data_IF_417154238378
#
_entry.id   IF_417154238378
#
_cell.length_a   1.000
_cell.length_b   1.000
_cell.length_c   1.000
_cell.angle_alpha   90.00
_cell.angle_beta   90.00
_cell.angle_gamma   90.00
#
_symmetry.space_group_name_H-M   'P 1'
#
loop_
_entity.id
_entity.type
_entity.pdbx_description
1 polymer ?
#
# COMPACT_ATOMS: atom_id res chain seq x y z
N UNK A 1 -53.74 7.74 -58.50
CA UNK A 1 -52.97 8.44 -57.15
C UNK A 1 -52.85 7.26 -56.45
N UNK A 2 -51.50 6.57 -56.01
CA UNK A 2 -50.57 6.38 -56.36
C UNK A 2 -50.23 7.18 -54.67
N UNK A 3 -49.27 6.43 -53.81
CA UNK A 3 -48.33 4.86 -53.97
C UNK A 3 -48.74 4.51 -52.10
N UNK A 4 -48.40 3.32 -52.07
CA UNK A 4 -47.56 2.11 -52.16
C UNK A 4 -46.02 2.92 -51.69
N UNK A 5 -46.37 2.47 -49.94
CA UNK A 5 -45.22 3.02 -49.11
C UNK A 5 -44.35 1.18 -48.88
N UNK A 6 -43.59 0.63 -50.01
CA UNK A 6 -43.03 -0.67 -49.69
C UNK A 6 -41.84 -0.31 -48.27
N UNK A 7 -41.78 -2.24 -47.79
CA UNK A 7 -41.19 -2.40 -47.42
C UNK A 7 -39.86 -2.65 -48.17
N UNK A 8 -38.58 -2.63 -47.25
CA UNK A 8 -37.26 -2.62 -47.58
C UNK A 8 -36.49 -1.51 -48.37
N UNK A 9 -36.03 -0.70 -47.51
CA UNK A 9 -34.62 -0.23 -48.18
C UNK A 9 -33.33 -0.67 -47.30
N UNK A 10 -32.90 -2.15 -47.92
CA UNK A 10 -31.56 -2.16 -46.92
C UNK A 10 -30.57 -1.54 -47.31
N UNK A 11 -29.62 -1.46 -46.49
CA UNK A 11 -28.10 -0.99 -46.10
C UNK A 11 -27.93 0.61 -46.05
N UNK A 12 -28.01 0.96 -44.48
CA UNK A 12 -27.67 1.79 -43.56
C UNK A 12 -26.73 1.32 -42.68
N UNK A 13 -25.81 1.63 -43.16
CA UNK A 13 -24.37 1.29 -41.57
C UNK A 13 -25.37 1.66 -40.15
N UNK A 14 -24.68 0.51 -39.53
CA UNK A 14 -25.17 0.66 -38.03
C UNK A 14 -25.24 2.45 -37.81
N UNK A 15 -26.56 2.59 -36.90
CA UNK A 15 -26.72 3.73 -36.26
C UNK A 15 -26.35 4.08 -35.12
N UNK A 16 -25.03 4.54 -35.19
CA UNK A 16 -24.14 5.19 -34.54
C UNK A 16 -24.70 4.69 -32.96
N UNK A 17 -23.88 3.62 -32.31
CA UNK A 17 -24.00 3.46 -31.25
C UNK A 17 -24.03 4.04 -30.46
N UNK A 18 -24.25 5.78 -30.55
CA UNK A 18 -24.19 6.98 -29.00
C UNK A 18 -26.07 6.72 -29.79
N UNK A 19 -26.24 7.13 -30.85
CA UNK A 19 -27.81 7.50 -30.72
C UNK A 19 -28.85 6.02 -30.10
N UNK A 20 -28.25 4.84 -30.66
CA UNK A 20 -29.05 3.66 -29.87
C UNK A 20 -29.01 3.64 -28.38
N UNK A 21 -27.77 4.88 -27.86
CA UNK A 21 -27.54 4.72 -26.33
C UNK A 21 -29.41 5.49 -25.46
N UNK A 22 -28.90 6.84 -26.56
CA UNK A 22 -29.65 7.41 -26.93
C UNK A 22 -31.54 7.39 -26.91
N UNK A 23 -31.40 7.03 -27.52
CA UNK A 23 -32.85 6.05 -27.61
C UNK A 23 -33.23 5.67 -26.52
N UNK A 24 -32.56 4.71 -25.93
CA UNK A 24 -32.35 3.52 -24.84
C UNK A 24 -33.24 4.26 -23.37
N UNK A 25 -32.27 5.79 -23.39
CA UNK A 25 -32.39 6.60 -22.47
C UNK A 25 -33.02 7.63 -22.39
N UNK A 26 -34.34 7.36 -23.50
CA UNK A 26 -34.98 8.89 -23.58
C UNK A 26 -36.73 8.36 -22.64
N UNK A 27 -36.24 6.78 -22.63
CA UNK A 27 -37.53 6.62 -21.42
C UNK A 27 -36.76 6.26 -19.67
N UNK A 28 -36.20 6.92 -19.60
CA UNK A 28 -35.31 6.78 -18.14
C UNK A 28 -35.08 8.86 -17.63
N UNK A 29 -35.28 8.67 -16.11
CA UNK A 29 -35.08 10.11 -16.17
C UNK A 29 -33.15 10.50 -16.07
N UNK A 30 -32.94 9.75 -16.89
CA UNK A 30 -31.19 10.51 -17.07
C UNK A 30 -31.21 10.94 -18.29
N UNK A 31 -30.05 11.24 -18.54
CA UNK A 31 -29.96 12.01 -20.04
C UNK A 31 -28.63 11.91 -20.26
N UNK A 32 -28.08 11.63 -21.76
CA UNK A 32 -27.12 11.66 -22.36
C UNK A 32 -26.07 13.21 -21.93
N UNK A 33 -24.64 13.26 -21.49
CA UNK A 33 -24.04 14.48 -21.58
C UNK A 33 -23.20 14.31 -22.80
N UNK A 34 -24.18 15.11 -24.02
CA UNK A 34 -23.53 14.98 -25.52
C UNK A 34 -22.17 15.68 -25.58
N UNK A 35 -21.77 16.62 -24.59
CA UNK A 35 -20.66 17.09 -24.78
C UNK A 35 -19.86 16.47 -24.54
N UNK A 36 -19.75 15.37 -23.72
CA UNK A 36 -18.37 14.36 -22.72
C UNK A 36 -18.99 13.01 -23.92
N UNK A 37 -20.27 12.58 -24.21
CA UNK A 37 -20.18 11.46 -25.04
C UNK A 37 -19.49 11.69 -26.38
N UNK A 38 -18.80 10.44 -26.64
CA UNK A 38 -18.28 10.69 -28.31
C UNK A 38 -18.34 8.92 -28.46
N UNK A 39 -18.37 9.04 -29.91
CA UNK A 39 -18.27 7.77 -30.65
C UNK A 39 -16.50 7.78 -31.45
N UNK A 40 -15.92 7.07 -31.20
CA UNK A 40 -14.65 6.83 -32.27
C UNK A 40 -14.40 5.52 -32.50
N UNK A 41 -14.05 5.65 -33.69
CA UNK A 41 -13.17 3.59 -34.77
C UNK A 41 -12.01 3.31 -33.66
N UNK A 42 -12.07 2.12 -33.50
CA UNK A 42 -11.41 1.70 -32.83
C UNK A 42 -9.69 1.72 -33.56
N UNK A 43 -10.03 2.04 -34.95
CA UNK A 43 -8.29 2.63 -35.57
C UNK A 43 -8.15 3.88 -35.27
N UNK A 44 -9.18 5.12 -35.34
CA UNK A 44 -8.93 6.56 -34.65
C UNK A 44 -8.10 6.09 -32.92
N UNK A 45 -9.36 5.38 -32.63
CA UNK A 45 -8.00 5.12 -31.17
C UNK A 45 -6.71 4.95 -31.15
N UNK A 46 -6.29 3.81 -32.40
CA UNK A 46 -5.10 3.78 -31.71
C UNK A 46 -3.98 4.74 -33.00
N UNK A 47 -4.54 5.83 -33.77
CA UNK A 47 -3.53 6.86 -34.04
C UNK A 47 -3.69 8.01 -32.95
N UNK A 48 -5.16 8.23 -32.24
CA UNK A 48 -5.09 9.50 -31.45
C UNK A 48 -4.62 9.05 -30.05
N UNK A 49 -5.34 8.35 -29.88
CA UNK A 49 -5.21 7.64 -27.89
C UNK A 49 -6.48 8.07 -27.57
N UNK A 50 -6.73 8.14 -26.12
CA UNK A 50 -7.98 8.86 -25.42
C UNK A 50 -7.61 8.65 -23.73
N UNK A 51 -7.51 9.34 -23.44
CA UNK A 51 -7.57 9.68 -21.95
C UNK A 51 -9.00 9.13 -21.23
N UNK A 52 -8.96 8.09 -20.59
CA UNK A 52 -10.15 7.83 -20.05
C UNK A 52 -9.73 6.90 -18.61
N UNK A 53 -10.69 6.96 -17.54
CA UNK A 53 -10.97 6.47 -16.44
C UNK A 53 -9.36 6.18 -15.86
N UNK A 54 -9.19 7.91 -16.01
CA UNK A 54 -7.64 8.22 -14.87
C UNK A 54 -6.40 7.69 -15.85
N UNK A 55 -6.80 6.42 -16.98
CA UNK A 55 -5.30 6.18 -17.73
C UNK A 55 -5.31 6.87 -19.34
N UNK A 56 -4.54 6.27 -19.57
CA UNK A 56 -4.64 6.14 -21.54
C UNK A 56 -4.45 5.30 -22.09
N UNK A 57 -4.93 5.38 -23.25
CA UNK A 57 -5.13 3.97 -24.24
C UNK A 57 -4.52 4.27 -25.43
N UNK A 58 -3.74 3.76 -25.99
CA UNK A 58 -2.88 3.88 -27.51
C UNK A 58 -2.10 4.94 -26.92
N UNK A 59 -1.84 5.77 -28.96
CA UNK A 59 -0.13 5.23 -28.94
C UNK A 59 0.55 5.98 -28.25
N UNK A 60 2.37 5.01 -27.99
CA UNK A 60 2.69 5.74 -27.21
C UNK A 60 3.83 7.31 -27.04
N UNK A 61 3.61 8.27 -28.04
CA UNK A 61 3.32 9.56 -27.97
C UNK A 61 2.57 9.79 -26.90
N UNK A 62 1.79 10.06 -27.02
CA UNK A 62 0.89 10.93 -26.34
C UNK A 62 0.60 10.69 -24.96
N UNK A 63 0.46 8.92 -24.66
CA UNK A 63 1.01 8.02 -23.34
C UNK A 63 1.99 8.66 -22.49
N UNK A 64 3.37 8.75 -23.24
CA UNK A 64 4.01 9.59 -22.69
C UNK A 64 3.88 10.71 -22.03
N UNK A 65 3.71 11.53 -22.82
CA UNK A 65 2.90 12.94 -22.75
C UNK A 65 1.70 12.59 -20.82
N UNK A 66 0.79 12.26 -21.17
CA UNK A 66 0.27 12.12 -20.34
C UNK A 66 1.61 11.11 -19.12
N UNK A 67 2.03 10.54 -19.13
CA UNK A 67 2.85 10.03 -17.93
C UNK A 67 3.70 10.95 -17.25
N UNK A 68 4.16 11.81 -18.46
CA UNK A 68 5.20 13.19 -17.66
C UNK A 68 4.10 14.12 -16.98
N UNK A 69 3.02 14.26 -17.86
CA UNK A 69 1.97 15.36 -16.98
C UNK A 69 1.85 14.73 -15.67
N UNK A 70 1.65 13.39 -15.33
CA UNK A 70 1.62 12.75 -14.09
C UNK A 70 2.60 12.68 -12.86
N UNK A 71 3.78 12.70 -13.38
CA UNK A 71 5.52 13.01 -12.85
C UNK A 71 5.70 14.43 -12.28
N UNK A 72 5.01 15.27 -13.30
CA UNK A 72 4.98 17.12 -12.62
C UNK A 72 4.23 16.79 -11.80
N UNK A 73 3.12 15.98 -11.45
CA UNK A 73 2.42 16.41 -10.35
C UNK A 73 3.02 15.38 -9.22
N UNK A 74 3.68 14.16 -9.14
CA UNK A 74 4.25 13.92 -8.47
C UNK A 74 5.31 14.77 -7.83
N UNK A 75 6.12 15.68 -8.81
CA UNK A 75 7.13 16.25 -7.93
C UNK A 75 6.65 17.64 -7.63
N UNK A 76 5.58 18.83 -7.90
CA UNK A 76 4.88 18.95 -6.70
C UNK A 76 4.86 18.71 -5.70
N UNK A 77 3.84 17.70 -5.68
CA UNK A 77 3.62 16.62 -4.54
C UNK A 77 4.75 16.45 -3.23
N UNK A 78 6.09 16.45 -3.89
CA UNK A 78 7.35 16.13 -3.70
C UNK A 78 8.26 17.28 -2.90
N UNK A 79 8.07 18.09 -3.78
CA UNK A 79 8.35 19.56 -3.61
C UNK A 79 7.70 20.28 -1.77
N UNK A 80 6.05 19.78 -2.25
CA UNK A 80 5.57 20.55 -1.25
C UNK A 80 6.24 20.19 0.58
N UNK A 81 6.73 18.86 0.30
CA UNK A 81 7.51 18.13 1.66
C UNK A 81 8.53 18.86 1.93
N UNK A 82 9.12 19.99 1.84
CA UNK A 82 10.07 20.24 1.97
C UNK A 82 9.96 21.39 3.09
N UNK A 83 9.05 22.04 2.91
CA UNK A 83 8.49 23.06 3.84
C UNK A 83 7.63 22.36 5.07
N UNK A 84 7.40 20.91 5.39
CA UNK A 84 7.22 20.46 6.13
C UNK A 84 8.46 19.73 7.38
N UNK A 85 7.87 19.76 8.66
CA UNK A 85 8.77 18.95 9.43
C UNK A 85 9.02 16.95 9.65
N UNK A 86 10.52 16.73 9.19
CA UNK A 86 10.76 15.38 8.40
C UNK A 86 10.25 14.67 8.91
N UNK A 87 9.31 14.42 10.24
CA UNK A 87 8.09 13.30 10.65
C UNK A 87 7.04 12.93 9.51
N UNK A 88 6.39 14.64 9.69
CA UNK A 88 4.82 14.77 8.70
C UNK A 88 5.68 14.52 7.72
N UNK A 89 6.42 14.89 6.80
CA UNK A 89 6.93 14.96 5.37
C UNK A 89 6.91 13.10 5.25
N UNK A 90 8.12 12.59 6.10
CA UNK A 90 7.98 10.57 5.52
C UNK A 90 6.97 10.28 5.80
N UNK A 91 5.84 10.89 6.53
CA UNK A 91 4.40 10.07 6.99
C UNK A 91 3.61 9.99 5.74
N UNK A 92 3.78 11.16 5.08
CA UNK A 92 2.94 11.70 4.17
C UNK A 92 3.45 10.97 2.57
N UNK A 93 4.80 11.27 2.86
CA UNK A 93 5.89 10.38 1.45
C UNK A 93 5.34 9.01 1.61
N UNK A 94 4.97 8.29 2.36
CA UNK A 94 5.10 7.02 2.85
C UNK A 94 3.49 6.32 2.22
N UNK A 95 2.29 7.56 3.39
CA UNK A 95 1.11 7.10 3.39
C UNK A 95 0.36 7.88 2.10
N UNK A 96 1.43 8.17 1.35
CA UNK A 96 0.05 8.77 0.40
C UNK A 96 0.91 9.21 -1.12
N UNK A 97 1.79 9.86 -1.10
CA UNK A 97 2.67 10.70 -1.97
C UNK A 97 2.99 9.43 -2.93
N UNK A 98 3.91 8.67 -2.41
CA UNK A 98 4.14 7.12 -3.16
C UNK A 98 3.53 6.93 -3.91
N UNK A 99 1.97 6.84 -3.75
CA UNK A 99 0.39 5.89 -4.27
C UNK A 99 0.27 6.47 -5.27
N UNK A 100 0.76 7.89 -5.75
CA UNK A 100 -0.54 9.03 -6.44
C UNK A 100 -0.07 7.87 -7.76
N UNK A 101 0.98 7.44 -8.13
CA UNK A 101 1.24 6.90 -9.55
C UNK A 101 1.11 5.10 -9.29
N UNK A 102 0.19 4.82 -8.41
CA UNK A 102 0.34 3.08 -8.24
C UNK A 102 -0.93 2.58 -9.31
N UNK A 103 -1.97 3.20 -8.97
CA UNK A 103 -3.29 2.92 -10.05
C UNK A 103 -3.09 2.95 -11.56
N UNK A 104 -1.40 3.75 -11.96
CA UNK A 104 -1.66 3.73 -13.52
C UNK A 104 -0.54 2.58 -13.76
N UNK A 105 0.36 1.78 -12.93
CA UNK A 105 0.96 0.52 -12.95
C UNK A 105 0.18 -0.08 -13.06
N UNK A 106 -0.79 -0.37 -12.74
CA UNK A 106 -2.28 -1.34 -13.16
C UNK A 106 -2.68 -1.43 -14.37
N UNK A 107 -2.86 0.23 -14.86
CA UNK A 107 -3.88 0.25 -16.01
C UNK A 107 -3.28 0.81 -16.99
N UNK A 108 -2.03 1.46 -17.14
CA UNK A 108 -1.46 2.11 -18.19
C UNK A 108 -0.44 0.98 -18.49
N UNK A 109 -0.38 0.35 -19.61
CA UNK A 109 0.83 -0.06 -20.54
C UNK A 109 2.15 -0.19 -20.69
N UNK A 110 3.51 -0.69 -20.11
CA UNK A 110 4.13 0.05 -19.35
C UNK A 110 5.70 0.09 -20.49
N UNK A 111 4.60 -0.78 -21.88
CA UNK A 111 6.04 -0.88 -22.54
C UNK A 111 6.46 0.72 -23.43
N UNK A 112 7.63 0.72 -23.43
CA UNK A 112 8.30 1.56 -23.89
C UNK A 112 8.36 3.17 -23.24
N UNK A 113 7.37 3.05 -21.55
CA UNK A 113 7.90 3.85 -20.35
C UNK A 113 8.66 3.48 -19.43
N UNK A 114 9.61 3.04 -19.59
CA UNK A 114 10.65 2.09 -18.29
C UNK A 114 11.31 3.77 -17.62
N UNK A 115 12.12 4.15 -18.79
CA UNK A 115 12.40 5.54 -18.55
C UNK A 115 11.93 6.31 -17.73
N UNK A 116 10.23 6.77 -17.94
CA UNK A 116 9.62 7.82 -16.49
C UNK A 116 9.07 6.96 -16.09
N UNK A 117 9.38 5.63 -15.92
CA UNK A 117 9.03 5.02 -14.37
C UNK A 117 10.26 5.03 -13.43
N UNK A 118 11.56 4.74 -14.06
CA UNK A 118 12.63 5.27 -13.45
C UNK A 118 12.71 6.67 -12.84
N UNK A 119 12.33 7.55 -13.39
CA UNK A 119 12.48 9.37 -13.55
C UNK A 119 11.44 9.31 -12.10
N UNK A 120 10.45 8.65 -11.81
CA UNK A 120 9.70 8.91 -11.05
C UNK A 120 10.40 8.23 -9.62
N UNK A 121 11.13 6.70 -9.62
CA UNK A 121 11.87 6.26 -8.72
C UNK A 121 13.30 6.94 -7.96
N UNK A 122 13.80 8.51 -9.00
CA UNK A 122 14.65 9.06 -9.12
C UNK A 122 14.27 10.07 -8.49
N UNK A 123 13.07 10.76 -8.86
CA UNK A 123 12.35 11.94 -7.89
C UNK A 123 12.32 11.26 -6.27
N UNK A 124 11.72 10.30 -6.06
CA UNK A 124 11.07 9.65 -4.77
C UNK A 124 12.81 10.06 -3.96
N UNK A 125 13.84 9.29 -4.53
CA UNK A 125 15.19 8.70 -4.25
C UNK A 125 15.63 10.23 -3.66
N UNK A 126 16.00 11.25 -4.67
CA UNK A 126 15.71 12.99 -4.44
C UNK A 126 15.05 13.34 -3.08
N UNK A 127 13.96 12.84 -3.00
CA UNK A 127 12.99 13.78 -1.83
C UNK A 127 13.23 12.95 -0.50
N UNK A 128 13.96 11.76 -0.57
CA UNK A 128 14.58 11.19 0.64
C UNK A 128 15.87 11.85 1.35
N UNK A 129 16.56 11.75 0.20
CA UNK A 129 18.04 12.23 0.31
C UNK A 129 17.68 13.74 1.14
N UNK A 130 16.64 14.07 0.19
CA UNK A 130 16.33 15.83 0.89
C UNK A 130 15.96 15.62 2.24
N UNK A 131 14.98 14.96 3.11
CA UNK A 131 14.48 14.74 4.30
C UNK A 131 15.97 13.74 5.16
N UNK A 132 16.71 13.41 4.97
CA UNK A 132 17.91 13.12 5.36
C UNK A 132 18.65 14.01 5.83
N UNK A 133 19.07 14.51 4.99
CA UNK A 133 19.93 15.77 4.81
C UNK A 133 19.31 16.58 6.24
N UNK A 134 20.78 17.34 6.82
CA UNK A 134 20.56 17.93 8.07
C UNK A 134 20.44 19.54 7.46
N UNK A 135 21.03 19.33 6.62
CA UNK A 135 21.30 21.03 6.31
C UNK A 135 21.34 21.12 4.92
N UNK A 136 20.49 22.21 3.91
CA UNK A 136 20.92 21.93 2.56
C UNK A 136 22.17 21.84 1.67
N UNK A 137 23.13 21.63 2.37
CA UNK A 137 24.59 21.63 2.02
C UNK A 137 25.37 20.24 2.80
N UNK A 138 24.56 19.58 3.22
CA UNK A 138 25.39 18.47 3.73
C UNK A 138 24.10 17.46 2.94
N UNK A 139 24.50 17.00 2.01
CA UNK A 139 24.05 16.06 0.96
C UNK A 139 24.29 14.27 1.85
N UNK A 140 23.77 14.08 2.04
CA UNK A 140 23.82 12.19 2.74
C UNK A 140 24.23 11.24 1.57
N UNK A 141 25.22 10.50 1.68
CA UNK A 141 25.40 9.41 0.94
C UNK A 141 23.81 8.69 0.55
N UNK A 142 24.50 8.71 -1.11
CA UNK A 142 22.98 7.68 -2.10
C UNK A 142 22.52 6.96 -1.01
N UNK A 143 21.37 6.97 -0.96
CA UNK A 143 20.14 5.87 0.30
C UNK A 143 20.07 4.68 -1.23
N UNK A 144 20.84 3.46 -0.40
CA UNK A 144 20.56 1.95 -1.11
C UNK A 144 19.04 1.96 -2.19
N UNK A 145 19.01 1.66 -2.95
CA UNK A 145 17.22 1.43 -3.20
C UNK A 145 16.79 0.71 -2.73
N UNK A 146 17.54 -0.53 -2.77
CA UNK A 146 16.68 -2.15 -1.57
C UNK A 146 16.33 -1.48 -0.80
N UNK A 147 16.84 -0.51 0.28
CA UNK A 147 16.63 -0.49 1.02
C UNK A 147 15.40 0.69 1.53
N UNK A 148 15.18 2.06 0.41
CA UNK A 148 14.01 2.33 0.20
C UNK A 148 12.95 1.36 -0.14
N UNK A 149 13.33 0.37 -1.24
CA UNK A 149 11.82 -0.40 -0.96
C UNK A 149 11.59 -1.57 -0.13
N UNK A 150 12.16 -2.07 0.18
CA UNK A 150 12.33 -3.39 1.38
C UNK A 150 11.35 -2.81 2.32
N UNK A 151 10.18 -3.53 2.77
CA UNK A 151 9.60 -3.29 3.61
C UNK A 151 9.84 -2.78 4.97
N UNK A 152 9.16 -2.39 5.73
CA UNK A 152 9.39 -1.81 7.19
C UNK A 152 9.24 -2.53 7.84
N UNK A 153 8.87 -4.02 7.98
CA UNK A 153 9.16 -5.04 8.63
C UNK A 153 10.59 -5.87 8.83
N UNK A 154 10.78 -5.44 7.45
CA UNK A 154 12.29 -5.97 6.91
C UNK A 154 13.72 -5.05 6.74
N UNK A 155 13.23 -4.09 7.42
CA UNK A 155 13.99 -3.02 8.00
C UNK A 155 14.56 -1.61 7.27
N UNK A 156 14.06 -1.46 5.93
CA UNK A 156 13.01 -0.59 5.06
C UNK A 156 12.47 -0.11 5.24
N UNK A 157 12.16 1.41 4.07
CA UNK A 157 11.75 2.27 4.01
C UNK A 157 9.99 1.92 3.27
N UNK A 158 9.82 0.94 3.30
CA UNK A 158 8.55 0.76 2.25
C UNK A 158 7.54 1.23 0.96
N UNK A 159 9.01 1.78 0.62
CA UNK A 159 8.24 2.89 -0.90
C UNK A 159 8.89 1.90 -2.16
N UNK A 160 7.98 0.95 -2.89
CA UNK A 160 8.53 0.04 -4.07
C UNK A 160 8.55 0.72 -5.12
N UNK A 161 9.56 0.18 -5.59
CA UNK A 161 10.14 1.05 -6.86
C UNK A 161 8.77 0.76 -8.09
N UNK A 162 8.71 2.11 -8.78
CA UNK A 162 7.89 1.88 -9.70
C UNK A 162 8.30 0.87 -11.05
N UNK A 163 9.25 1.16 -11.37
CA UNK A 163 10.43 0.58 -12.75
C UNK A 163 9.92 -0.48 -12.37
N UNK A 164 10.55 -1.63 -11.54
CA UNK A 164 10.26 -3.03 -10.97
C UNK A 164 9.00 -3.59 -10.95
N UNK A 165 7.96 -2.66 -10.80
CA UNK A 165 6.58 -3.28 -10.31
C UNK A 165 5.86 -3.17 -11.69
N UNK A 166 6.18 -1.72 -12.37
CA UNK A 166 4.89 -1.53 -13.62
C UNK A 166 4.35 -2.65 -14.32
N UNK A 167 5.60 -3.37 -14.92
CA UNK A 167 5.67 -4.69 -15.78
C UNK A 167 4.49 -5.67 -15.20
N UNK A 168 4.41 -5.97 -14.09
CA UNK A 168 4.06 -7.42 -13.52
C UNK A 168 2.45 -6.83 -12.78
N UNK A 169 2.93 -5.63 -12.07
CA UNK A 169 1.57 -5.03 -11.61
C UNK A 169 0.32 -4.95 -12.96
N UNK A 170 1.20 -4.44 -14.22
CA UNK A 170 -0.02 -4.60 -14.86
C UNK A 170 -0.39 -5.47 -16.04
N UNK A 171 0.20 -6.72 -15.93
CA UNK A 171 0.45 -7.93 -16.43
C UNK A 171 -1.13 -9.07 -15.57
N UNK A 172 -0.86 -8.50 -14.15
CA UNK A 172 -1.75 -8.87 -13.28
C UNK A 172 -2.77 -8.03 -13.67
N UNK A 173 -3.27 -7.07 -13.35
CA UNK A 173 -4.82 -6.58 -13.70
C UNK A 173 -5.10 -6.59 -14.99
N UNK A 174 -4.11 -7.06 -16.01
CA UNK A 174 -4.74 -7.37 -17.16
C UNK A 174 -5.41 -8.90 -17.18
N UNK A 175 -4.71 -9.61 -16.25
CA UNK A 175 -4.99 -11.09 -16.45
C UNK A 175 -6.68 -11.10 -15.61
N UNK A 176 -6.64 -10.68 -14.35
CA UNK A 176 -7.45 -10.10 -13.20
C UNK A 176 -8.73 -10.01 -14.21
N UNK A 177 -8.68 -8.72 -15.47
CA UNK A 177 -9.43 -8.53 -16.06
C UNK A 177 -10.41 -9.74 -17.16
N UNK A 178 -9.35 -10.46 -17.21
CA UNK A 178 -9.83 -11.58 -18.74
C UNK A 178 -11.62 -12.00 -18.30
N UNK A 179 -11.74 -12.54 -16.77
CA UNK A 179 -13.32 -13.49 -17.24
C UNK A 179 -14.19 -11.91 -17.15
N UNK A 180 -14.31 -11.31 -16.70
CA UNK A 180 -14.75 -10.09 -17.21
C UNK A 180 -15.25 -9.56 -18.67
N UNK A 181 -14.07 -9.73 -19.09
CA UNK A 181 -13.74 -9.42 -20.70
C UNK A 181 -14.85 -10.81 -21.50
N UNK A 182 -14.79 -11.67 -20.80
CA UNK A 182 -15.14 -12.94 -21.57
C UNK A 182 -16.84 -12.90 -21.34
N UNK A 183 -17.51 -12.24 -20.25
CA UNK A 183 -18.53 -12.08 -20.00
C UNK A 183 -18.74 -10.82 -21.06
N UNK A 184 -18.28 -9.76 -20.96
CA UNK A 184 -18.32 -8.66 -21.94
C UNK A 184 -18.58 -9.00 -23.50
N UNK A 185 -18.10 -9.91 -23.34
CA UNK A 185 -17.39 -10.56 -25.27
C UNK A 185 -18.76 -11.42 -25.51
N UNK A 186 -19.22 -12.52 -24.66
CA UNK A 186 -20.29 -13.37 -25.19
C UNK A 186 -21.38 -12.60 -25.41
N UNK A 187 -21.68 -12.93 -27.14
CA UNK A 187 -23.11 -12.36 -27.38
C UNK A 187 -24.47 -12.33 -26.89
N UNK A 188 -25.21 -11.87 -26.70
CA UNK A 188 -26.35 -11.91 -26.22
C UNK A 188 -27.10 -13.32 -26.69
N UNK A 189 -26.19 -14.41 -26.32
CA UNK A 189 -27.47 -15.90 -27.00
C UNK A 189 -29.08 -15.66 -25.47
N UNK A 190 -29.88 -15.90 -26.07
CA UNK A 190 -31.23 -15.86 -25.33
C UNK A 190 -31.16 -16.47 -23.86
N UNK A 191 -31.66 -15.78 -22.44
CA UNK A 191 -31.56 -16.09 -21.32
C UNK A 191 -31.91 -17.89 -21.23
N UNK A 192 -30.89 -18.77 -20.96
CA UNK A 192 -31.13 -19.94 -20.35
C UNK A 192 -31.19 -19.37 -19.21
N UNK A 193 -32.25 -19.95 -18.23
CA UNK A 193 -32.44 -19.57 -17.05
C UNK A 193 -31.65 -21.01 -16.34
N UNK A 194 -30.88 -20.93 -16.38
CA UNK A 194 -30.28 -21.67 -15.08
C UNK A 194 -28.82 -20.79 -14.45
N UNK A 195 -29.52 -19.99 -13.38
CA UNK A 195 -29.18 -18.92 -12.21
C UNK A 195 -28.69 -20.28 -11.11
N UNK A 196 -28.17 -21.08 -11.50
CA UNK A 196 -27.37 -21.78 -10.29
C UNK A 196 -25.70 -21.81 -10.37
N UNK A 197 -25.11 -20.99 -9.64
CA UNK A 197 -24.29 -21.12 -8.99
C UNK A 197 -23.42 -19.77 -9.07
N UNK A 198 -22.78 -18.70 -8.27
CA UNK A 198 -21.99 -18.03 -7.86
C UNK A 198 -20.33 -19.05 -8.33
N UNK A 199 -19.81 -18.89 -9.55
CA UNK A 199 -18.27 -19.20 -9.63
C UNK A 199 -17.28 -18.95 -8.56
N UNK A 200 -17.69 -19.56 -7.24
CA UNK A 200 -17.14 -19.64 -6.32
C UNK A 200 -15.91 -21.01 -5.96
N UNK A 201 -14.86 -20.99 -6.68
CA UNK A 201 -14.47 -21.76 -6.58
C UNK A 201 -13.14 -22.10 -8.04
N UNK A 202 -13.58 -21.15 -9.30
CA UNK A 202 -12.14 -21.27 -10.16
C UNK A 202 -10.92 -20.41 -9.72
N UNK A 203 -10.08 -21.49 -9.73
CA UNK A 203 -8.70 -21.04 -8.95
C UNK A 203 -8.41 -19.97 -9.98
N UNK A 204 -8.13 -18.51 -9.41
CA UNK A 204 -7.47 -17.26 -10.00
C UNK A 204 -6.36 -17.37 -10.99
N UNK A 205 -6.02 -18.18 -12.12
CA UNK A 205 -4.88 -18.49 -12.77
C UNK A 205 -3.82 -17.70 -12.57
N UNK A 206 -4.37 -16.22 -12.62
CA UNK A 206 -3.39 -15.21 -12.43
C UNK A 206 -2.67 -14.43 -11.39
N UNK A 207 -1.48 -13.98 -11.40
CA UNK A 207 -1.10 -13.80 -9.87
C UNK A 207 -1.49 -12.26 -9.90
N UNK A 208 -2.04 -12.20 -8.08
CA UNK A 208 -2.69 -10.88 -8.23
C UNK A 208 -1.51 -10.12 -7.35
N UNK A 209 -1.83 -8.41 -7.78
CA UNK A 209 -0.92 -7.46 -7.35
C UNK A 209 -0.23 -7.84 -6.13
N UNK A 210 -0.80 -8.53 -4.81
CA UNK A 210 -0.37 -8.47 -3.29
C UNK A 210 0.68 -9.68 -3.44
N UNK A 211 0.77 -10.65 -4.46
CA UNK A 211 1.04 -11.99 -5.04
C UNK A 211 2.83 -11.34 -5.55
N UNK A 212 2.25 -10.54 -6.70
CA UNK A 212 3.47 -9.58 -7.49
C UNK A 212 4.43 -8.63 -6.41
N UNK A 213 3.62 -7.68 -5.41
CA UNK A 213 4.35 -7.22 -4.20
C UNK A 213 5.21 -8.15 -3.26
N UNK A 214 4.50 -9.05 -2.79
CA UNK A 214 5.23 -10.27 -1.91
C UNK A 214 6.94 -10.62 -2.50
N UNK A 215 6.54 -11.41 -3.58
CA UNK A 215 7.15 -11.72 -4.84
C UNK A 215 8.19 -10.62 -5.15
N UNK A 216 8.40 -9.54 -5.15
CA UNK A 216 9.31 -8.42 -5.41
C UNK A 216 9.69 -8.22 -4.34
N UNK A 217 9.34 -8.36 -3.22
CA UNK A 217 9.73 -8.20 -1.76
C UNK A 217 10.90 -9.60 -1.59
N UNK A 218 10.24 -10.60 -1.69
CA UNK A 218 11.16 -11.30 -0.99
C UNK A 218 12.82 -11.62 -1.72
N UNK A 219 12.51 -11.52 -3.88
CA UNK A 219 13.14 -11.26 -4.38
C UNK A 219 14.69 -9.99 -4.10
N UNK A 220 14.20 -9.22 -4.09
CA UNK A 220 14.98 -7.97 -3.51
C UNK A 220 15.35 -8.59 -2.07
N UNK A 221 14.67 -8.86 -0.88
CA UNK A 221 15.66 -9.38 0.46
C UNK A 221 16.41 -10.39 -0.01
N UNK A 222 16.16 -10.96 -0.51
CA UNK A 222 17.41 -12.48 -0.95
C UNK A 222 18.54 -11.76 -1.77
N UNK A 223 18.68 -10.93 -2.59
CA UNK A 223 19.66 -10.43 -3.30
C UNK A 223 20.36 -9.22 -2.15
N UNK A 224 20.03 -8.86 -1.62
CA UNK A 224 20.20 -7.81 -0.80
C UNK A 224 20.94 -8.25 0.57
N UNK A 225 20.65 -9.59 1.03
CA UNK A 225 20.98 -10.45 2.14
C UNK A 225 22.14 -10.98 1.63
N UNK A 226 22.68 -11.03 0.63
CA UNK A 226 23.60 -11.88 -0.34
C UNK A 226 24.81 -11.19 -0.36
N UNK A 227 24.69 -9.46 -0.43
CA UNK A 227 25.83 -8.39 -0.82
C UNK A 227 26.14 -7.51 0.43
N UNK A 228 25.25 -8.04 1.57
CA UNK A 228 25.28 -7.22 2.86
C UNK A 228 26.37 -8.40 3.90
N UNK A 229 27.43 -7.35 4.63
CA UNK A 229 28.14 -8.61 5.64
C UNK A 229 27.38 -8.93 6.65
N UNK A 230 27.93 -10.09 7.68
CA UNK A 230 27.09 -10.59 8.21
C UNK A 230 26.17 -9.61 9.31
N UNK A 231 27.20 -8.61 9.89
CA UNK A 231 27.26 -7.60 10.89
C UNK A 231 26.21 -6.90 10.66
N UNK A 232 25.98 -6.24 9.28
CA UNK A 232 24.49 -5.45 8.91
C UNK A 232 23.55 -6.93 8.91
N UNK A 233 23.65 -7.79 8.57
CA UNK A 233 22.25 -8.64 8.56
C UNK A 233 21.83 -8.78 9.86
N UNK A 234 22.63 -8.72 11.11
CA UNK A 234 22.35 -8.91 12.18
C UNK A 234 21.44 -7.52 12.78
N UNK A 235 22.26 -6.53 11.95
CA UNK A 235 21.54 -5.39 12.64
C UNK A 235 20.30 -4.78 11.83
N UNK A 236 20.04 -4.89 10.46
CA UNK A 236 18.93 -5.19 9.79
C UNK A 236 17.85 -6.22 10.57
N UNK A 237 17.71 -7.15 11.28
CA UNK A 237 17.11 -8.04 11.48
C UNK A 237 16.58 -7.29 13.31
N UNK A 238 17.54 -6.71 13.36
CA UNK A 238 17.29 -6.26 15.14
C UNK A 238 16.13 -5.23 14.70
N UNK A 239 16.95 -4.19 13.97
CA UNK A 239 15.95 -3.13 13.35
C UNK A 239 14.65 -3.15 13.11
N UNK A 240 14.38 -4.51 12.37
CA UNK A 240 13.59 -5.15 11.62
C UNK A 240 12.20 -5.20 13.03
N UNK A 241 13.01 -5.85 13.99
CA UNK A 241 12.61 -5.90 15.36
C UNK A 241 11.63 -4.83 15.58
N UNK A 242 11.96 -3.91 15.44
CA UNK A 242 11.82 -2.51 16.56
C UNK A 242 10.49 -2.06 15.65
N UNK A 243 10.93 -1.97 13.97
CA UNK A 243 9.29 -1.51 13.21
C UNK A 243 8.41 -2.68 12.57
N UNK A 244 8.62 -3.55 12.68
CA UNK A 244 7.39 -4.57 12.43
C UNK A 244 6.80 -5.07 13.71
N UNK A 245 5.92 -5.51 13.64
CA UNK A 245 5.52 -6.76 14.54
C UNK A 245 5.39 -8.02 14.45
N UNK A 246 6.98 -8.41 15.81
CA UNK A 246 7.47 -9.43 16.42
C UNK A 246 8.74 -10.31 14.96
N UNK A 247 9.68 -9.83 15.56
CA UNK A 247 10.72 -10.35 14.06
C UNK A 247 11.19 -12.16 14.58
N UNK A 248 10.43 -12.61 15.62
CA UNK A 248 10.93 -13.95 15.69
C UNK A 248 10.52 -14.81 14.21
N UNK A 249 11.74 -15.04 13.83
CA UNK A 249 10.77 -16.51 12.65
C UNK A 249 9.34 -17.13 12.97
N UNK A 250 9.66 -17.47 14.01
CA UNK A 250 7.97 -18.04 14.67
C UNK A 250 6.58 -17.32 14.70
N UNK A 251 6.97 -16.12 14.67
CA UNK A 251 5.84 -14.96 14.28
C UNK A 251 5.41 -14.48 13.17
N UNK A 252 6.31 -14.59 12.34
CA UNK A 252 6.26 -14.56 10.79
C UNK A 252 5.11 -15.61 10.42
N UNK A 253 5.01 -17.09 10.76
CA UNK A 253 4.03 -17.72 10.39
C UNK A 253 2.91 -17.77 11.21
N UNK A 254 2.86 -17.62 12.75
CA UNK A 254 2.04 -17.36 13.33
C UNK A 254 2.77 -16.44 15.03
N UNK A 255 2.29 -15.50 14.57
CA UNK A 255 2.47 -14.09 15.46
C UNK A 255 2.07 -14.72 17.43
N UNK A 256 1.03 -15.68 17.38
CA UNK A 256 0.26 -16.01 18.56
C UNK A 256 1.04 -17.23 19.03
N UNK A 257 1.62 -18.10 18.56
CA UNK A 257 2.21 -19.19 19.17
C UNK A 257 3.75 -18.63 19.91
N UNK A 258 4.12 -17.86 18.96
CA UNK A 258 5.58 -16.64 19.27
C UNK A 258 5.52 -15.71 20.96
N UNK A 259 3.70 -15.31 20.67
CA UNK A 259 3.71 -14.68 22.25
C UNK A 259 2.81 -15.51 22.93
N UNK A 260 2.75 -16.84 22.91
CA UNK A 260 2.40 -18.24 23.67
C UNK A 260 3.57 -18.21 24.86
N UNK A 261 4.98 -18.54 23.74
CA UNK A 261 6.45 -19.45 24.03
C UNK A 261 6.63 -18.40 24.91
N UNK A 262 6.39 -16.65 24.61
CA UNK A 262 7.24 -15.58 25.42
C UNK A 262 6.26 -15.29 26.84
N UNK A 263 5.32 -15.27 26.62
CA UNK A 263 4.19 -15.86 28.22
C UNK A 263 5.17 -17.13 28.92
N UNK A 264 4.90 -17.97 28.41
CA UNK A 264 5.29 -18.89 29.26
C UNK A 264 6.55 -18.78 30.05
N UNK A 265 7.59 -18.38 29.43
CA UNK A 265 8.70 -17.69 30.08
C UNK A 265 8.64 -17.03 30.80
N UNK A 266 7.95 -15.57 30.53
CA UNK A 266 7.60 -14.54 31.72
C UNK A 266 6.80 -14.75 32.79
N UNK A 267 6.36 -15.86 33.11
CA UNK A 267 5.27 -16.72 33.87
C UNK A 267 6.16 -17.74 34.43
N UNK A 268 6.94 -18.38 33.81
CA UNK A 268 8.39 -19.11 34.79
C UNK A 268 9.27 -18.26 35.08
N UNK A 269 9.26 -16.76 35.01
CA UNK A 269 10.47 -15.91 35.68
C UNK A 269 9.52 -15.45 36.72
N UNK A 270 8.41 -15.58 37.15
CA UNK A 270 7.78 -14.39 37.99
C UNK A 270 6.84 -15.71 38.77
N UNK A 271 7.20 -17.01 38.46
CA UNK A 271 6.49 -18.39 39.19
C UNK A 271 6.87 -18.15 40.64
N UNK A 272 7.72 -17.45 41.44
CA UNK A 272 8.38 -17.22 42.78
C UNK A 272 7.47 -16.27 43.27
N UNK A 273 6.74 -15.27 42.58
CA UNK A 273 5.50 -14.29 43.41
C UNK A 273 4.57 -14.86 43.84
N UNK A 274 4.49 -16.02 44.02
CA UNK A 274 3.54 -17.15 44.62
C UNK A 274 1.99 -17.33 43.86
N UNK A 275 1.36 -18.43 44.05
CA UNK A 275 0.38 -18.83 43.46
C UNK A 275 -0.49 -17.72 42.95
N UNK A 276 -1.17 -17.01 43.88
CA UNK A 276 -2.39 -15.53 43.39
C UNK A 276 -1.83 -14.77 42.68
N UNK A 277 -0.16 -14.50 42.35
CA UNK A 277 0.57 -13.80 41.28
C UNK A 277 0.36 -13.68 39.71
N UNK A 278 -0.64 -13.21 38.97
CA UNK A 278 -0.99 -13.65 37.69
C UNK A 278 -0.40 -11.93 36.71
N UNK A 279 0.92 -12.44 35.83
CA UNK A 279 1.52 -11.32 35.62
C UNK A 279 0.29 -10.92 34.18
N UNK A 280 0.60 -9.63 34.05
CA UNK A 280 -0.44 -9.14 32.73
C UNK A 280 0.49 -8.93 31.59
N UNK A 281 0.97 -9.94 30.87
CA UNK A 281 1.88 -10.40 29.53
C UNK A 281 1.48 -8.83 28.01
N UNK A 282 2.03 -8.12 28.00
CA UNK A 282 2.10 -7.23 26.83
C UNK A 282 3.04 -6.91 26.15
N UNK A 283 3.28 -7.67 24.72
CA UNK A 283 4.42 -7.38 23.55
C UNK A 283 4.59 -5.99 23.63
N UNK A 284 5.99 -5.17 23.37
CA UNK A 284 6.37 -3.71 22.87
C UNK A 284 5.32 -3.23 21.78
N UNK A 285 4.85 -4.32 21.48
CA UNK A 285 3.94 -4.30 19.71
C UNK A 285 2.24 -3.91 20.04
N UNK A 286 2.18 -4.06 21.62
CA UNK A 286 0.42 -4.32 22.02
C UNK A 286 -0.51 -5.16 22.17
N UNK A 287 0.75 -6.33 21.49
CA UNK A 287 0.08 -7.72 21.41
C UNK A 287 -0.60 -8.40 22.83
N UNK A 288 -1.49 -8.71 23.40
CA UNK A 288 -1.72 -9.32 24.25
C UNK A 288 -1.96 -10.98 24.41
N UNK A 289 -1.88 -11.88 25.30
CA UNK A 289 -2.00 -13.44 25.17
C UNK A 289 -3.12 -13.67 25.69
N UNK A 290 -4.11 -14.67 25.20
CA UNK A 290 -5.88 -14.67 25.25
C UNK A 290 -6.20 -14.37 26.94
N UNK A 291 -5.27 -15.05 27.61
CA UNK A 291 -5.43 -14.60 28.89
C UNK A 291 -5.21 -13.35 29.71
N UNK A 292 -4.11 -12.97 28.95
CA UNK A 292 -4.18 -11.61 29.35
C UNK A 292 -4.98 -10.43 29.11
N UNK A 293 -5.52 -10.66 27.73
CA UNK A 293 -6.61 -10.16 27.18
C UNK A 293 -7.68 -10.04 27.78
N UNK A 294 -8.16 -11.40 28.32
CA UNK A 294 -9.39 -11.67 29.12
C UNK A 294 -9.05 -10.89 30.49
N UNK A 295 -8.11 -11.13 31.19
CA UNK A 295 -8.24 -10.48 32.40
C UNK A 295 -8.19 -9.14 32.47
N UNK A 296 -7.23 -8.31 31.43
CA UNK A 296 -7.31 -7.22 31.47
C UNK A 296 -8.62 -6.67 30.67
N UNK A 297 -9.23 -6.99 30.28
CA UNK A 297 -11.12 -6.32 29.89
C UNK A 297 -11.71 -6.54 31.27
N UNK A 298 -11.65 -8.26 31.85
CA UNK A 298 -12.53 -7.63 33.19
C UNK A 298 -12.18 -6.10 34.61
N UNK A 299 -10.71 -6.57 34.05
CA UNK A 299 -10.43 -5.10 35.17
C UNK A 299 -10.86 -3.69 34.39
N UNK A 300 -10.98 -3.56 32.94
CA UNK A 300 -11.31 -2.39 32.56
C UNK A 300 -12.97 -2.39 33.04
N UNK A 301 -13.47 -3.36 32.84
CA UNK A 301 -15.03 -3.45 33.42
C UNK A 301 -14.97 -2.94 34.50
N UNK A 302 -14.29 -3.28 35.78
CA UNK A 302 -14.37 -3.12 37.20
C UNK A 302 -14.17 -1.63 37.47
N UNK A 303 -12.73 -1.13 36.78
CA UNK A 303 -12.40 0.33 36.99
C UNK A 303 -13.39 0.90 36.30
N UNK A 304 -14.12 1.25 35.53
CA UNK A 304 -15.09 1.64 34.54
C UNK A 304 -14.86 2.49 33.52
N UNK A 305 -15.34 3.44 33.19
CA UNK A 305 -14.37 3.81 31.91
C UNK A 305 -13.82 4.76 31.27
N UNK A 306 -13.88 5.79 32.54
CA UNK A 306 -12.99 6.74 32.43
C UNK A 306 -11.26 6.11 33.35
N UNK A 307 -11.81 5.46 33.80
CA UNK A 307 -10.18 4.69 34.42
C UNK A 307 -9.53 3.90 33.57
N UNK A 308 -10.63 3.19 32.69
CA UNK A 308 -10.09 2.03 32.25
C UNK A 308 -8.78 2.99 30.50
N UNK A 309 -9.82 3.80 30.10
CA UNK A 309 -9.26 5.13 29.08
C UNK A 309 -7.61 5.62 29.85
N UNK A 310 -7.62 5.96 30.92
CA UNK A 310 -6.48 6.56 31.55
C UNK A 310 -5.51 5.79 31.50
N UNK A 311 -5.89 4.00 32.04
CA UNK A 311 -4.70 2.84 32.35
C UNK A 311 -4.14 2.55 30.53
N UNK A 312 -5.33 2.20 29.79
CA UNK A 312 -5.28 2.19 28.55
C UNK A 312 -4.35 3.20 27.82
N UNK A 313 -4.18 4.62 28.19
CA UNK A 313 -3.48 5.52 27.74
C UNK A 313 -1.82 5.61 28.19
N UNK A 314 -2.03 5.32 29.54
CA UNK A 314 -0.54 5.02 30.54
C UNK A 314 -0.26 3.92 29.90
N UNK A 315 -0.37 3.15 29.64
CA UNK A 315 0.14 1.69 29.47
C UNK A 315 0.71 2.24 28.12
N UNK A 316 0.12 2.55 27.18
CA UNK A 316 0.42 2.76 25.52
C UNK A 316 1.41 3.72 25.39
N UNK A 317 1.44 4.76 26.41
CA UNK A 317 2.78 5.61 26.66
C UNK A 317 3.97 5.68 27.51
N UNK A 318 3.72 3.89 28.70
CA UNK A 318 4.84 3.24 29.18
C UNK A 318 4.86 2.34 27.36
N UNK A 319 4.55 1.57 27.15
CA UNK A 319 5.29 0.93 25.85
C UNK A 319 6.03 1.86 24.58
N UNK A 320 5.04 2.69 24.79
CA UNK A 320 5.89 3.61 23.24
C UNK A 320 7.49 4.49 23.86
N UNK A 321 7.53 4.79 25.47
CA UNK A 321 8.64 5.04 26.02
C UNK A 321 9.53 4.01 25.90
N UNK A 322 9.29 2.88 26.34
CA UNK A 322 10.06 1.86 26.45
C UNK A 322 10.21 1.11 24.95
N UNK A 323 10.09 1.23 23.99
CA UNK A 323 10.23 1.63 22.63
C UNK A 323 11.50 2.41 22.06
N UNK A 324 11.32 3.67 22.51
CA UNK A 324 12.34 4.57 22.13
C UNK A 324 13.20 4.48 23.25
N UNK A 325 13.46 4.17 24.46
CA UNK A 325 13.92 4.32 25.54
C UNK A 325 14.99 2.73 24.64
N UNK A 326 14.74 1.79 24.40
CA UNK A 326 15.43 0.44 24.17
C UNK A 326 16.31 1.03 22.69
N UNK A 327 15.49 1.69 21.69
CA UNK A 327 15.87 2.33 20.88
C UNK A 327 16.93 3.57 20.54
N UNK A 328 17.02 4.65 22.20
CA UNK A 328 17.79 5.55 22.55
C UNK A 328 19.06 4.68 23.17
N UNK A 329 19.18 3.62 23.66
CA UNK A 329 20.22 3.26 24.81
C UNK A 329 21.02 2.83 23.67
N UNK A 330 20.71 2.33 22.82
CA UNK A 330 21.67 1.76 21.45
C UNK A 330 22.53 2.49 20.44
N UNK A 331 21.59 3.84 20.23
CA UNK A 331 22.15 4.91 20.00
C UNK A 331 23.77 5.76 20.84
N UNK A 332 24.48 4.61 21.29
CA UNK A 332 25.50 5.11 22.32
C UNK A 332 26.45 6.80 21.11
N UNK A 333 25.89 7.70 21.57
CA UNK A 333 26.50 9.00 21.51
C UNK A 333 25.65 10.47 21.80
N UNK A 334 24.17 10.13 23.02
CA UNK A 334 23.85 10.73 23.24
C UNK A 334 24.60 11.04 25.16
N UNK A 335 24.94 12.77 25.23
CA UNK A 335 25.10 12.61 26.86
C UNK A 335 24.44 12.54 27.86
N UNK A 336 25.05 11.96 28.70
CA UNK A 336 24.26 11.40 29.89
C UNK A 336 23.41 11.77 30.72
N UNK A 337 23.29 13.33 30.56
CA UNK A 337 22.35 14.06 30.84
C UNK A 337 21.22 14.65 30.38
N UNK A 338 20.51 13.44 29.26
CA UNK A 338 19.10 13.06 28.89
C UNK A 338 18.47 12.26 29.68
N UNK A 339 19.18 11.63 29.90
CA UNK A 339 18.96 9.97 30.28
C UNK A 339 18.23 10.23 31.78
N UNK A 340 18.72 10.96 32.58
CA UNK A 340 18.69 11.70 34.32
C UNK A 340 16.97 12.56 33.88
N UNK A 341 16.98 13.21 33.00
CA UNK A 341 15.76 14.43 33.23
C UNK A 341 14.45 13.40 32.65
N UNK A 342 14.25 12.62 32.40
CA UNK A 342 12.83 11.95 31.91
C UNK A 342 12.04 11.38 32.33
N UNK A 343 13.14 11.04 33.68
CA UNK A 343 12.04 10.34 34.95
C UNK A 343 11.76 11.66 36.00
N UNK A 344 12.31 12.23 36.18
CA UNK A 344 11.04 13.80 37.09
C UNK A 344 10.18 14.29 36.49
N UNK A 345 8.85 13.36 36.93
CA UNK A 345 7.73 14.09 36.99
C UNK A 345 7.34 15.54 38.03
N UNK A 346 7.46 16.54 37.81
CA UNK A 346 7.25 17.59 38.78
C UNK A 346 6.34 16.98 40.02
N UNK A 347 6.49 17.10 40.71
CA UNK A 347 5.75 17.13 41.71
C UNK A 347 4.48 17.98 41.98
N UNK A 348 3.32 17.94 41.64
CA UNK A 348 2.37 19.01 42.13
C UNK A 348 2.86 19.79 43.14
N UNK A 349 2.68 20.83 43.53
CA UNK A 349 2.58 21.91 44.69
C UNK A 349 1.18 22.31 44.89
#
# INVERSE_FOLDING_TARGET
MEDGSAIASAKGAPQGTLEAAKEVLKGSPFSLNLAKSKEKAIEDLKLEGLKALGTYISPIRPKRTFLQEKLATLQEALEALQDLPKQHSLLLLRGSIQLLLRHLQRQLDPTGLEDLWEEADTLIREAIIALVARSPSESPKEPNSSLIALPVREGGLGIPLHKDLAHELFLAAREASQPTLGLIRKPLAQPTLDQSQPNQGQPRLGKTAQQVLKEANKARLAGFLEDLPASYRHARLENASYLGPISKDSAKEDPYSTLREATEEKRRKYRSLGAFFQPLIISAGGLMDLETAKTYQKLQDLIGPLAANQLDSSISLALMRTRATSAASIARDTPSNLARSIWNTPRAS
#
